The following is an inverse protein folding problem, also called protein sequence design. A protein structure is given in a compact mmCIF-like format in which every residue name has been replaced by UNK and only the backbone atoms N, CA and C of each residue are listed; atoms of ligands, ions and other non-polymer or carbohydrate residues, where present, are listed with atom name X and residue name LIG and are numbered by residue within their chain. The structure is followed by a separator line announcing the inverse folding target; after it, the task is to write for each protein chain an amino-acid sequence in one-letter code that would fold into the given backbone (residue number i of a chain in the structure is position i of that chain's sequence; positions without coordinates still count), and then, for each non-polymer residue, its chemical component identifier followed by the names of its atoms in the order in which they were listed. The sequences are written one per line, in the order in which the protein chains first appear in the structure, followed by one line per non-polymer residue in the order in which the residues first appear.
data_IF_653894054162
#
_entry.id   IF_653894054162
#
_cell.length_a   1.000
_cell.length_b   1.000
_cell.length_c   1.000
_cell.angle_alpha   90.00
_cell.angle_beta   90.00
_cell.angle_gamma   90.00
#
_symmetry.space_group_name_H-M   'P 1'
#
loop_
_entity.id
_entity.type
_entity.pdbx_description
1 polymer ?
#
# COMPACT_ATOMS: atom_id res chain seq x y z
N UNK A 1 -1.39 31.74 -53.77
CA UNK A 1 -2.20 31.30 -52.92
C UNK A 1 -1.91 29.95 -52.87
N UNK A 2 -1.18 29.80 -51.48
CA UNK A 2 -1.31 28.44 -51.23
C UNK A 2 -2.14 27.76 -50.31
N UNK A 3 -3.29 26.76 -50.24
CA UNK A 3 -3.46 25.97 -49.59
C UNK A 3 -3.76 25.80 -48.29
N UNK A 4 -3.52 26.29 -47.01
CA UNK A 4 -3.14 25.43 -46.07
C UNK A 4 -3.68 24.06 -45.57
N UNK A 5 -2.98 23.03 -45.65
CA UNK A 5 -2.62 21.95 -45.52
C UNK A 5 -2.37 21.52 -44.41
N UNK A 6 -3.68 21.85 -43.36
CA UNK A 6 -3.65 21.32 -41.59
C UNK A 6 -3.30 19.84 -41.46
N UNK A 7 -2.23 19.36 -41.57
CA UNK A 7 -2.06 18.36 -40.30
C UNK A 7 -2.42 18.26 -39.36
N UNK A 8 -3.69 16.91 -39.16
CA UNK A 8 -4.43 16.67 -37.87
C UNK A 8 -2.99 15.45 -36.83
N UNK A 9 -2.80 16.49 -36.32
CA UNK A 9 -1.55 15.98 -35.13
C UNK A 9 -3.00 14.89 -34.24
N UNK A 10 -2.66 13.50 -34.42
CA UNK A 10 -2.83 12.77 -33.90
C UNK A 10 -2.72 12.89 -32.41
N UNK A 11 -2.83 13.51 -31.31
CA UNK A 11 -2.64 13.25 -29.98
C UNK A 11 -3.95 12.62 -28.89
N UNK A 12 -4.29 11.33 -29.91
CA UNK A 12 -4.53 10.00 -29.00
C UNK A 12 -3.45 9.44 -28.34
N UNK A 13 -3.10 10.34 -26.75
CA UNK A 13 -2.56 9.14 -25.99
C UNK A 13 -3.21 7.92 -25.61
N UNK A 14 -2.82 6.79 -26.49
CA UNK A 14 -3.31 5.91 -25.82
C UNK A 14 -2.83 5.78 -24.39
N UNK A 15 -4.57 5.18 -23.84
CA UNK A 15 -4.01 5.04 -22.20
C UNK A 15 -3.02 3.66 -22.20
N UNK A 16 -1.77 4.00 -21.81
CA UNK A 16 -1.02 2.82 -21.18
C UNK A 16 -1.32 1.77 -20.42
N UNK A 17 -1.21 0.42 -21.11
CA UNK A 17 -2.30 -0.51 -20.41
C UNK A 17 -1.47 -0.86 -19.19
N UNK A 18 -2.72 -0.92 -18.27
CA UNK A 18 -2.67 -1.10 -16.67
C UNK A 18 -1.70 -2.67 -17.05
N UNK A 19 -0.75 -2.69 -16.69
CA UNK A 19 -0.06 -4.03 -16.93
C UNK A 19 -0.66 -5.41 -16.24
N UNK A 20 -1.17 -6.29 -16.98
CA UNK A 20 -2.52 -7.29 -16.23
C UNK A 20 -1.66 -7.50 -15.31
N UNK A 21 -2.42 -7.59 -14.11
CA UNK A 21 -2.09 -8.05 -12.98
C UNK A 21 -1.96 -9.15 -12.81
N UNK A 22 -0.32 -9.54 -12.76
CA UNK A 22 0.23 -11.20 -12.66
C UNK A 22 -0.95 -12.00 -12.17
N UNK A 23 -1.05 -13.90 -13.05
CA UNK A 23 -1.99 -14.07 -11.99
C UNK A 23 -1.21 -14.59 -10.66
N UNK A 24 -2.17 -14.35 -9.73
CA UNK A 24 -1.85 -14.84 -7.90
C UNK A 24 -0.93 -15.45 -7.94
N UNK A 25 -1.40 -16.71 -8.58
CA UNK A 25 -0.36 -17.99 -8.59
C UNK A 25 1.13 -17.77 -8.73
N UNK A 26 1.11 -16.78 -9.62
CA UNK A 26 2.87 -17.02 -10.19
C UNK A 26 3.29 -15.38 -9.27
N UNK A 27 2.54 -15.06 -8.60
CA UNK A 27 3.12 -14.04 -7.60
C UNK A 27 3.18 -14.80 -6.65
N UNK A 28 2.73 -15.76 -6.04
CA UNK A 28 2.51 -16.65 -4.86
C UNK A 28 4.03 -17.58 -5.19
N UNK A 29 4.47 -17.59 -6.34
CA UNK A 29 5.19 -18.42 -6.56
C UNK A 29 6.90 -17.36 -6.69
N UNK A 30 6.85 -16.29 -6.92
CA UNK A 30 7.76 -15.41 -6.81
C UNK A 30 7.85 -14.73 -5.65
N UNK A 31 6.90 -14.93 -4.70
CA UNK A 31 7.17 -13.69 -3.68
C UNK A 31 5.86 -14.25 -2.47
N UNK A 32 7.24 -15.69 -2.09
CA UNK A 32 6.52 -16.57 -1.34
C UNK A 32 6.05 -16.07 0.53
N UNK A 33 6.78 -15.26 -0.13
CA UNK A 33 6.33 -14.12 1.76
C UNK A 33 4.96 -13.37 1.44
N UNK A 34 4.34 -13.45 0.66
CA UNK A 34 3.08 -13.09 0.29
C UNK A 34 1.66 -14.38 0.59
N UNK A 35 2.09 -15.90 0.64
CA UNK A 35 1.58 -16.54 0.84
C UNK A 35 0.42 -17.17 2.10
N UNK A 36 1.84 -16.84 3.49
CA UNK A 36 1.09 -16.23 4.52
C UNK A 36 0.26 -15.14 4.99
N UNK A 37 0.46 -14.22 3.81
CA UNK A 37 0.61 -12.59 4.37
C UNK A 37 -0.65 -12.22 5.49
N UNK A 38 -2.09 -12.81 5.59
CA UNK A 38 -2.70 -12.97 6.14
C UNK A 38 -3.79 -13.78 7.04
N UNK A 39 -2.57 -14.55 7.24
CA UNK A 39 -3.08 -15.36 8.19
C UNK A 39 -3.84 -14.89 10.06
N UNK A 40 -4.28 -15.66 10.20
CA UNK A 40 -4.28 -15.91 11.71
C UNK A 40 -3.48 -14.81 12.72
N UNK A 41 -1.86 -14.94 12.67
CA UNK A 41 -1.06 -14.40 13.27
C UNK A 41 -0.60 -12.72 12.84
N UNK A 42 -1.02 -12.59 11.48
CA UNK A 42 -1.15 -11.39 11.03
C UNK A 42 -2.08 -10.59 11.16
N UNK A 43 -3.05 -11.06 11.38
CA UNK A 43 -4.51 -10.55 12.24
C UNK A 43 -4.78 -10.21 13.37
N UNK A 44 -3.91 -11.19 14.53
CA UNK A 44 -3.78 -10.78 15.69
C UNK A 44 -3.00 -9.66 15.81
N UNK A 45 -1.70 -9.50 14.99
CA UNK A 45 -0.26 -8.83 15.40
C UNK A 45 -0.90 -7.25 14.93
N UNK A 46 -1.71 -6.87 13.62
CA UNK A 46 -2.52 -6.02 12.83
C UNK A 46 -3.38 -5.40 14.07
N UNK A 47 -3.99 -6.31 15.11
CA UNK A 47 -5.36 -5.58 15.95
C UNK A 47 -4.20 -5.13 16.98
N UNK A 48 -3.15 -5.83 17.43
CA UNK A 48 -2.21 -5.15 18.69
C UNK A 48 -1.45 -4.04 17.88
N UNK A 49 -1.02 -3.57 16.79
CA UNK A 49 -0.46 -2.50 16.55
C UNK A 49 -1.42 -1.34 16.74
N UNK A 50 -2.85 -1.46 16.16
CA UNK A 50 -4.17 -0.79 16.55
C UNK A 50 -4.20 -0.02 17.95
N UNK A 51 -4.10 -1.43 18.56
CA UNK A 51 -4.04 -0.98 20.05
C UNK A 51 -2.86 -0.05 20.54
N UNK A 52 -1.55 -0.11 20.39
CA UNK A 52 -0.55 0.24 20.80
C UNK A 52 -0.57 1.53 20.17
N UNK A 53 -1.27 1.90 19.06
CA UNK A 53 -1.31 3.14 18.28
C UNK A 53 -3.03 3.83 18.74
N UNK A 54 -3.31 3.23 19.62
CA UNK A 54 -4.84 4.03 20.03
C UNK A 54 -5.74 4.13 18.87
N UNK A 55 -5.40 3.08 17.54
CA UNK A 55 -6.24 3.48 16.36
C UNK A 55 -5.38 4.79 15.31
N UNK A 56 -4.75 5.17 15.81
CA UNK A 56 -4.38 7.15 15.47
C UNK A 56 -3.39 6.83 14.34
N UNK A 57 -2.98 7.31 13.50
CA UNK A 57 -1.73 7.11 12.54
C UNK A 57 -0.59 7.58 12.87
N UNK A 58 0.24 6.78 13.09
CA UNK A 58 1.35 6.82 13.64
C UNK A 58 2.54 8.21 12.89
N UNK A 59 1.93 8.68 11.52
CA UNK A 59 2.72 9.79 11.07
C UNK A 59 1.81 11.60 10.94
N UNK A 60 0.02 11.02 11.11
CA UNK A 60 -0.18 12.07 11.33
C UNK A 60 -0.87 12.32 12.45
N UNK A 61 -0.93 11.29 13.55
CA UNK A 61 -1.90 11.29 14.69
C UNK A 61 -3.49 11.51 14.73
N UNK A 62 -3.89 11.63 13.72
CA UNK A 62 -5.18 11.52 13.24
C UNK A 62 -5.61 9.91 13.38
N UNK A 63 -7.29 9.88 13.84
CA UNK A 63 -7.72 9.25 13.82
C UNK A 63 -8.00 8.34 13.19
N UNK A 64 -7.75 7.16 12.54
CA UNK A 64 -7.92 7.03 11.72
C UNK A 64 -8.74 4.76 11.70
N UNK A 65 -8.92 4.63 12.98
CA UNK A 65 -9.11 3.00 13.48
C UNK A 65 -9.96 3.45 14.35
N UNK A 66 -11.11 2.89 14.77
CA UNK A 66 -12.16 2.84 16.07
C UNK A 66 -12.21 1.66 16.08
N UNK A 67 -12.17 1.17 17.88
CA UNK A 67 -12.74 -0.44 18.15
C UNK A 67 -13.77 -0.57 18.57
N UNK A 68 -14.24 -1.53 17.68
CA UNK A 68 -16.06 -1.89 18.02
C UNK A 68 -16.02 -3.31 18.05
N UNK A 69 -16.79 -3.24 19.71
CA UNK A 69 -17.32 -4.87 19.84
C UNK A 69 -15.85 -5.95 20.57
N UNK A 70 -14.45 -5.10 21.26
CA UNK A 70 -13.84 -5.10 21.37
C UNK A 70 -12.43 -5.25 20.10
N UNK A 71 -12.71 -5.18 19.07
CA UNK A 71 -12.43 -5.57 17.60
C UNK A 71 -12.07 -4.10 16.73
N UNK A 72 -10.52 -3.16 16.88
CA UNK A 72 -10.12 -2.60 15.53
C UNK A 72 -10.31 -2.83 14.38
N UNK A 73 -11.89 -1.66 14.04
CA UNK A 73 -11.70 -1.91 12.77
C UNK A 73 -11.04 0.12 12.30
N UNK A 74 -10.46 -0.16 10.63
CA UNK A 74 -10.10 0.69 9.88
C UNK A 74 -11.53 1.86 9.79
N UNK A 75 -11.67 2.91 10.02
CA UNK A 75 -13.34 3.46 9.23
C UNK A 75 -12.70 4.72 8.25
N UNK A 76 -11.10 4.74 8.75
CA UNK A 76 -11.20 5.95 7.27
C UNK A 76 -10.57 5.25 5.71
N UNK A 77 -11.07 5.70 4.68
CA UNK A 77 -10.91 4.83 3.56
C UNK A 77 -9.35 5.06 3.07
N UNK A 78 -8.81 3.68 2.63
CA UNK A 78 -7.41 3.56 1.78
C UNK A 78 -5.92 4.08 3.08
N UNK A 79 -6.77 4.17 4.52
CA UNK A 79 -6.00 3.71 5.82
C UNK A 79 -5.54 2.28 5.67
N UNK A 80 -4.63 1.92 6.56
CA UNK A 80 -3.72 0.28 6.42
C UNK A 80 -2.97 0.38 7.37
N UNK A 81 -2.57 -0.96 7.68
CA UNK A 81 -1.56 -1.30 8.56
C UNK A 81 -0.07 -1.75 7.34
N UNK A 82 0.80 -1.04 7.91
CA UNK A 82 1.80 -0.95 6.65
C UNK A 82 3.16 -1.66 7.94
N UNK A 83 4.14 -2.40 6.80
CA UNK A 83 5.47 -2.75 7.41
C UNK A 83 5.96 -1.92 7.58
N UNK A 84 7.05 -1.62 8.38
CA UNK A 84 8.13 -0.69 8.36
C UNK A 84 9.24 -1.37 7.06
N UNK A 85 9.69 -2.25 7.99
CA UNK A 85 10.50 -3.50 7.12
C UNK A 85 9.22 -4.26 6.07
N UNK A 86 9.86 -4.10 4.77
CA UNK A 86 9.32 -4.73 3.65
C UNK A 86 8.80 -6.60 4.23
N UNK A 87 8.42 -7.17 3.90
CA UNK A 87 8.52 -8.84 3.74
C UNK A 87 9.72 -8.99 2.86
N UNK A 88 9.61 -8.04 1.63
CA UNK A 88 10.95 -8.73 0.88
C UNK A 88 12.38 -8.22 1.47
N UNK A 89 12.29 -7.23 2.25
CA UNK A 89 13.52 -6.77 2.83
C UNK A 89 13.86 -7.85 4.06
N UNK A 90 13.60 -8.64 4.32
CA UNK A 90 13.33 -9.46 5.38
C UNK A 90 12.32 -8.82 6.78
N UNK A 91 11.33 -8.27 6.81
CA UNK A 91 10.66 -7.86 7.83
C UNK A 91 9.22 -9.10 7.94
N UNK A 92 9.15 -8.70 9.24
CA UNK A 92 7.89 -9.74 9.77
C UNK A 92 7.35 -9.22 9.85
N UNK A 93 5.74 -10.04 10.09
CA UNK A 93 4.15 -9.46 10.58
C UNK A 93 4.50 -8.89 12.26
N UNK A 94 5.40 -8.91 12.83
CA UNK A 94 5.88 -8.71 14.22
C UNK A 94 5.23 -7.16 14.58
N UNK A 95 4.09 -6.82 15.73
CA UNK A 95 3.33 -5.97 16.03
C UNK A 95 4.04 -4.79 16.15
N UNK A 96 5.59 -4.62 16.30
CA UNK A 96 6.60 -4.21 16.03
C UNK A 96 6.68 -2.89 14.79
N UNK A 97 7.12 -4.19 14.09
CA UNK A 97 7.09 -4.28 12.72
C UNK A 97 5.63 -3.45 11.80
N UNK A 98 5.09 -3.74 12.43
CA UNK A 98 3.41 -2.93 11.98
C UNK A 98 3.09 -1.52 12.55
N UNK A 99 2.57 -0.99 11.29
CA UNK A 99 1.94 0.41 11.59
C UNK A 99 1.33 0.91 11.21
N UNK A 100 0.13 1.84 11.71
CA UNK A 100 -1.51 1.85 11.18
C UNK A 100 -0.97 3.32 10.55
N UNK A 101 -1.10 3.77 9.57
CA UNK A 101 -1.06 4.70 8.95
C UNK A 101 -2.54 5.32 7.96
N UNK A 102 -2.98 6.78 7.76
CA UNK A 102 -3.69 7.35 6.94
C UNK A 102 -3.27 7.13 5.61
N UNK A 103 -3.69 7.21 4.97
CA UNK A 103 -4.03 6.94 3.35
C UNK A 103 -2.99 7.96 2.47
N UNK A 104 -2.58 8.99 3.22
CA UNK A 104 -2.08 9.65 2.69
C UNK A 104 -0.66 9.86 2.79
N UNK A 105 -0.42 9.37 4.40
CA UNK A 105 0.86 8.59 4.87
C UNK A 105 1.09 7.93 4.18
N UNK A 106 0.74 6.52 4.03
CA UNK A 106 0.51 5.28 3.38
C UNK A 106 1.43 6.08 1.75
N UNK A 107 0.37 6.55 0.66
CA UNK A 107 0.64 6.99 -0.01
C UNK A 107 2.66 7.44 -0.16
N UNK A 108 2.83 8.32 0.85
CA UNK A 108 4.04 9.44 0.67
C UNK A 108 5.02 8.43 1.10
N UNK A 109 5.02 7.29 1.81
CA UNK A 109 5.66 6.35 2.24
C UNK A 109 5.98 5.45 1.20
N UNK A 110 5.37 4.94 0.20
CA UNK A 110 4.99 4.12 -0.95
C UNK A 110 5.77 4.81 -2.07
N UNK A 111 6.02 6.82 -2.19
CA UNK A 111 6.06 7.25 -2.96
C UNK A 111 7.64 7.38 -2.79
N UNK A 112 8.14 7.34 -1.42
CA UNK A 112 9.58 7.65 -1.30
C UNK A 112 10.48 6.50 -1.16
N UNK A 113 9.39 5.27 -1.13
CA UNK A 113 10.31 4.22 -1.45
C UNK A 113 10.58 3.54 -2.97
N UNK A 114 9.40 4.22 -3.58
CA UNK A 114 9.73 4.10 -5.08
C UNK A 114 10.55 4.96 -5.77
N UNK A 115 11.05 6.04 -5.09
CA UNK A 115 12.24 7.06 -5.35
C UNK A 115 13.24 6.43 -5.07
N UNK A 116 13.21 6.07 -3.54
CA UNK A 116 14.81 5.53 -3.59
C UNK A 116 15.18 3.74 -4.66
N UNK A 117 14.15 3.21 -4.56
CA UNK A 117 14.20 1.77 -5.89
C UNK A 117 14.68 2.28 -6.92
N UNK A 118 14.58 3.86 -7.29
CA UNK A 118 14.69 4.00 -9.06
C UNK A 118 16.32 5.11 -8.65
N UNK A 119 17.23 5.00 -7.75
CA UNK A 119 18.44 5.52 -8.15
C UNK A 119 19.96 4.69 -7.52
N UNK A 120 18.92 3.11 -7.61
CA UNK A 120 20.15 2.67 -8.06
C UNK A 120 20.62 1.91 -9.85
#
# INVERSE_FOLDING_TARGET
MPDGTRCKVVTEAQPRMRQGRRPDAERLASEPWRADGYGSAYRKARQQAMERQGGRCAATGEQVAVKRDGTWRIVQPGAGVHHRTALCDGGSDDPANLVLLSASAHARIDAERRRGEGSQ
#
